data_IF_042149545870
#
_entry.id   IF_042149545870
#
_cell.length_a   1.000
_cell.length_b   1.000
_cell.length_c   1.000
_cell.angle_alpha   90.00
_cell.angle_beta   90.00
_cell.angle_gamma   90.00
#
_symmetry.space_group_name_H-M   'P 1'
#
loop_
_entity.id
_entity.type
_entity.pdbx_description
1 polymer ?
#
# COMPACT_ATOMS: atom_id res chain seq x y z
N UNK A 1 -15.92 7.47 19.60
CA UNK A 1 -13.90 7.43 20.16
C UNK A 1 -13.39 7.22 19.60
N UNK A 2 -13.07 6.13 18.58
CA UNK A 2 -12.06 5.94 17.47
C UNK A 2 -11.99 6.84 16.50
N UNK A 3 -12.75 7.81 16.17
CA UNK A 3 -12.71 8.78 15.17
C UNK A 3 -11.97 9.56 15.20
N UNK A 4 -12.36 10.19 17.06
CA UNK A 4 -11.28 11.24 17.78
C UNK A 4 -10.33 10.63 18.05
N UNK A 5 -10.16 9.82 18.47
CA UNK A 5 -8.41 9.06 18.68
C UNK A 5 -7.58 9.39 17.29
N UNK A 6 -8.64 8.70 16.37
CA UNK A 6 -7.30 8.90 15.17
C UNK A 6 -7.42 10.23 14.26
N UNK A 7 -8.39 11.27 14.91
CA UNK A 7 -8.29 12.75 14.02
C UNK A 7 -7.31 13.08 14.92
N UNK A 8 -6.91 12.98 16.57
CA UNK A 8 -6.23 13.27 17.33
C UNK A 8 -4.36 12.77 16.96
N UNK A 9 -4.63 11.65 16.60
CA UNK A 9 -3.38 10.86 16.09
C UNK A 9 -3.08 11.35 14.56
N UNK A 10 -3.99 11.87 13.51
CA UNK A 10 -3.74 12.51 12.40
C UNK A 10 -3.09 14.13 12.57
N UNK A 11 -3.77 14.45 13.59
CA UNK A 11 -2.94 16.25 14.06
C UNK A 11 -1.52 15.53 14.68
N UNK A 12 -1.35 15.06 15.44
CA UNK A 12 -0.01 14.57 16.24
C UNK A 12 0.93 14.43 14.74
N UNK A 13 0.48 13.45 14.00
CA UNK A 13 1.32 12.89 12.91
C UNK A 13 2.07 14.29 11.86
N UNK A 14 1.03 15.00 11.49
CA UNK A 14 1.37 16.40 10.80
C UNK A 14 2.53 16.85 11.77
N UNK A 15 2.85 16.87 12.42
CA UNK A 15 3.72 17.85 13.72
C UNK A 15 4.55 17.10 13.43
N UNK A 16 6.12 17.87 13.42
CA UNK A 16 7.46 17.73 12.77
C UNK A 16 8.19 17.45 14.02
N UNK A 17 7.68 18.08 15.15
CA UNK A 17 8.28 17.39 16.66
C UNK A 17 7.85 16.18 17.13
N UNK A 18 6.87 15.39 16.98
CA UNK A 18 6.53 14.35 16.76
C UNK A 18 7.33 13.11 16.94
N UNK A 19 7.46 12.20 18.00
CA UNK A 19 9.05 11.41 18.09
C UNK A 19 7.82 10.37 18.86
N UNK A 20 8.53 8.80 18.24
CA UNK A 20 8.20 7.79 18.99
C UNK A 20 9.02 6.83 19.02
N UNK A 21 9.26 5.80 19.94
CA UNK A 21 10.26 4.54 20.39
C UNK A 21 9.29 3.67 19.16
N UNK A 22 10.80 2.25 19.14
CA UNK A 22 10.43 1.63 18.29
C UNK A 22 9.47 0.81 18.42
N UNK A 23 8.62 0.45 19.58
CA UNK A 23 7.81 -0.08 20.50
C UNK A 23 6.41 0.60 20.26
N UNK A 24 5.91 2.13 20.02
CA UNK A 24 5.21 2.66 19.43
C UNK A 24 5.13 2.65 18.62
N UNK A 25 5.91 2.98 17.41
CA UNK A 25 5.91 2.83 15.67
C UNK A 25 5.35 1.54 15.58
N UNK A 26 5.59 0.36 15.96
CA UNK A 26 4.71 -1.03 15.68
C UNK A 26 4.05 -0.68 16.30
N UNK A 27 3.13 -0.63 17.20
CA UNK A 27 1.92 -0.49 17.94
C UNK A 27 0.79 0.52 16.96
N UNK A 28 1.27 2.26 16.51
CA UNK A 28 0.80 2.72 15.86
C UNK A 28 0.19 2.15 14.32
N UNK A 29 2.10 1.44 13.89
CA UNK A 29 1.39 0.76 12.10
C UNK A 29 0.70 -0.25 12.23
N UNK A 30 0.40 -1.20 13.42
CA UNK A 30 -0.55 -2.28 13.25
C UNK A 30 -1.57 -1.86 13.64
N UNK A 31 -2.30 -0.60 14.65
CA UNK A 31 -3.30 -0.18 14.72
C UNK A 31 -4.02 0.53 13.69
N UNK A 32 -3.13 1.62 12.85
CA UNK A 32 -3.42 2.13 11.32
C UNK A 32 -4.46 1.85 10.45
N UNK A 33 -3.20 0.54 10.00
CA UNK A 33 -3.97 -0.91 9.29
C UNK A 33 -5.02 -1.67 9.91
N UNK A 34 -5.27 -1.79 11.17
CA UNK A 34 -6.28 -2.17 11.47
C UNK A 34 -7.86 -1.37 11.44
N UNK A 35 -7.70 0.12 11.57
CA UNK A 35 -8.32 0.58 11.63
C UNK A 35 -9.36 0.67 9.62
N UNK A 36 -8.30 -0.25 9.06
CA UNK A 36 -9.14 0.22 7.56
C UNK A 36 -10.75 -0.97 7.69
N UNK A 37 -9.98 -1.64 8.57
CA UNK A 37 -11.31 -2.68 8.30
C UNK A 37 -12.12 -2.22 9.50
N UNK A 38 -12.29 -1.21 9.66
CA UNK A 38 -13.08 -0.37 10.95
C UNK A 38 -14.94 -0.31 10.39
N UNK A 39 -15.79 -0.85 10.82
CA UNK A 39 -16.87 -0.50 10.43
C UNK A 39 -17.89 0.78 10.21
N UNK A 40 -16.86 1.70 10.68
CA UNK A 40 -17.38 3.38 10.21
C UNK A 40 -16.39 3.87 9.18
N UNK A 41 -17.04 3.71 8.10
CA UNK A 41 -15.75 4.41 6.87
C UNK A 41 -15.38 5.90 7.02
N UNK A 42 -15.82 6.47 7.84
CA UNK A 42 -15.38 8.08 8.41
C UNK A 42 -14.02 7.49 9.23
N UNK A 43 -14.09 6.36 10.01
CA UNK A 43 -12.96 6.09 10.71
C UNK A 43 -11.72 5.33 9.72
N UNK A 44 -12.45 4.83 8.67
CA UNK A 44 -11.48 3.94 7.56
C UNK A 44 -10.61 5.46 6.46
N UNK A 45 -11.31 5.90 6.60
CA UNK A 45 -11.01 7.52 5.57
C UNK A 45 -10.01 8.20 6.87
N UNK A 46 -10.19 8.31 7.90
CA UNK A 46 -8.98 8.76 8.82
C UNK A 46 -7.97 8.00 9.11
N UNK A 47 -8.16 6.98 9.08
CA UNK A 47 -7.09 5.87 8.65
C UNK A 47 -5.98 6.00 7.45
N UNK A 48 -6.91 5.75 7.11
CA UNK A 48 -5.95 5.61 5.17
C UNK A 48 -5.23 7.43 5.51
N UNK A 49 -6.11 8.61 5.80
CA UNK A 49 -4.94 9.90 5.79
C UNK A 49 -3.96 9.79 7.08
N UNK A 50 -3.34 9.43 7.61
CA UNK A 50 -2.59 8.51 8.52
C UNK A 50 -1.69 8.23 8.03
N UNK A 51 -1.58 7.20 7.14
CA UNK A 51 -0.55 5.53 6.73
C UNK A 51 0.78 6.61 6.00
N UNK A 52 0.08 8.05 5.39
CA UNK A 52 1.50 8.72 4.71
C UNK A 52 2.06 9.11 5.34
N UNK A 53 1.84 9.71 6.61
CA UNK A 53 2.61 10.91 7.57
C UNK A 53 3.60 10.00 8.34
N UNK A 54 2.71 8.61 8.73
CA UNK A 54 3.17 7.76 9.52
C UNK A 54 4.54 6.66 9.02
N UNK A 55 4.53 6.62 7.57
CA UNK A 55 5.71 6.02 6.58
C UNK A 55 6.93 7.05 6.98
N UNK A 56 6.61 8.15 6.75
CA UNK A 56 7.64 9.00 6.96
C UNK A 56 8.45 9.00 7.98
N UNK A 57 7.81 8.15 9.12
CA UNK A 57 8.13 8.87 10.59
C UNK A 57 8.73 7.40 10.78
N UNK A 58 8.81 6.24 10.64
CA UNK A 58 9.01 5.25 11.28
C UNK A 58 10.07 4.58 10.35
N UNK A 59 10.61 3.68 11.12
CA UNK A 59 11.87 2.80 10.44
C UNK A 59 11.14 2.15 9.30
N UNK A 60 12.39 1.86 8.27
CA UNK A 60 12.55 0.90 7.20
C UNK A 60 11.53 -0.32 7.50
N UNK A 61 12.08 -0.98 8.14
CA UNK A 61 11.50 -2.29 8.61
C UNK A 61 9.95 -2.20 9.02
N UNK A 62 9.58 -0.91 9.55
CA UNK A 62 8.10 -1.02 9.62
C UNK A 62 7.40 -0.66 8.64
N UNK A 63 7.79 0.33 7.65
CA UNK A 63 7.80 0.83 5.87
C UNK A 63 7.43 -0.48 5.69
N UNK A 64 8.58 -1.68 5.59
CA UNK A 64 7.96 -2.53 5.18
C UNK A 64 7.00 -3.61 5.02
N UNK A 65 7.03 -3.78 6.89
CA UNK A 65 5.87 -4.59 7.53
C UNK A 65 4.43 -3.93 7.41
N UNK A 66 4.16 -2.73 6.94
CA UNK A 66 2.96 -1.85 6.61
C UNK A 66 2.78 -2.10 5.31
N UNK A 67 4.01 -2.17 4.30
CA UNK A 67 3.41 -2.43 2.69
C UNK A 67 3.01 -3.75 2.43
N UNK A 68 3.51 -4.44 2.96
CA UNK A 68 3.00 -6.41 2.89
C UNK A 68 1.62 -7.03 3.21
N UNK A 69 1.47 -5.55 5.10
CA UNK A 69 0.05 -5.74 5.55
C UNK A 69 -0.99 -5.48 4.55
N UNK A 70 -0.75 -4.35 3.83
CA UNK A 70 -1.60 -3.21 2.75
C UNK A 70 -1.48 -4.32 1.45
N UNK A 71 -0.83 -4.81 1.32
CA UNK A 71 -0.68 -5.82 0.25
C UNK A 71 -1.69 -7.34 0.08
N UNK A 72 -1.09 -7.68 1.35
CA UNK A 72 -2.61 -8.98 1.89
C UNK A 72 -3.28 -8.80 1.81
N UNK A 73 -3.96 -7.71 2.81
CA UNK A 73 -5.12 -7.07 2.54
C UNK A 73 -5.80 -6.85 1.23
N UNK A 74 -5.30 -6.39 0.17
CA UNK A 74 -5.76 -6.31 -1.12
C UNK A 74 -6.02 -7.41 -1.86
N UNK A 75 -5.15 -8.48 -1.50
CA UNK A 75 -5.04 -10.17 -2.19
C UNK A 75 -6.11 -10.76 -1.19
N UNK A 76 -6.86 -10.84 -0.08
CA UNK A 76 -7.84 -11.65 0.60
C UNK A 76 -8.86 -10.80 1.22
N UNK A 77 -8.42 -9.23 0.88
CA UNK A 77 -9.85 -8.35 1.78
C UNK A 77 -10.99 -8.68 0.53
N UNK A 78 -12.53 -8.18 1.25
CA UNK A 78 -13.37 -8.24 0.29
C UNK A 78 -13.79 -6.71 -0.04
N UNK A 79 -14.34 -6.59 -1.13
CA UNK A 79 -14.95 -5.15 -1.78
C UNK A 79 -14.20 -4.19 -0.86
N UNK A 80 -15.01 -3.81 -0.31
CA UNK A 80 -14.81 -2.33 1.03
C UNK A 80 -13.46 -2.48 1.18
N UNK A 81 -13.07 -3.38 2.20
CA UNK A 81 -11.51 -3.97 2.80
C UNK A 81 -10.53 -4.11 1.82
N UNK A 82 -11.22 -4.33 0.34
CA UNK A 82 -10.01 -4.15 -0.48
C UNK A 82 -9.24 -2.99 -1.11
N UNK A 83 -10.60 -2.20 -1.17
CA UNK A 83 -10.67 -1.10 -2.15
C UNK A 83 -10.10 -0.10 -1.27
N UNK A 84 -10.41 0.30 0.36
CA UNK A 84 -9.58 0.83 1.40
C UNK A 84 -7.82 0.71 1.09
N UNK A 85 -7.70 -0.39 1.18
CA UNK A 85 -6.17 -1.34 1.05
C UNK A 85 -5.60 -0.78 0.07
N UNK A 86 -6.40 -0.78 -1.00
CA UNK A 86 -5.66 -0.47 -2.28
C UNK A 86 -5.07 0.99 -2.29
N UNK A 87 -5.99 2.08 -2.08
CA UNK A 87 -5.73 3.21 -1.70
C UNK A 87 -4.88 3.58 -0.76
N UNK A 88 -4.93 2.77 0.43
CA UNK A 88 -3.46 3.01 1.44
C UNK A 88 -2.83 2.47 1.14
N UNK A 89 -2.65 1.10 0.15
CA UNK A 89 -1.19 0.84 0.00
C UNK A 89 -0.50 1.90 -1.35
N UNK A 90 -1.31 2.58 -2.09
CA UNK A 90 -1.01 3.51 -2.99
C UNK A 90 -0.23 4.82 -1.90
N UNK A 91 -1.28 5.19 -1.09
CA UNK A 91 -0.62 6.28 -0.54
C UNK A 91 0.76 6.28 0.07
N UNK A 92 0.55 4.69 0.40
CA UNK A 92 2.00 4.53 1.31
C UNK A 92 3.22 5.07 0.19
N UNK A 93 3.04 3.84 -0.79
CA UNK A 93 4.00 3.97 -1.85
C UNK A 93 4.44 5.36 -2.22
N UNK A 94 3.53 6.48 -2.63
CA UNK A 94 3.83 7.76 -2.49
C UNK A 94 4.41 8.24 -2.12
N UNK A 95 4.74 7.97 -0.52
CA UNK A 95 5.48 8.70 0.60
C UNK A 95 6.72 7.71 1.53
N UNK A 96 7.06 6.45 0.61
CA UNK A 96 7.88 5.95 1.44
C UNK A 96 9.79 6.82 0.92
N UNK A 97 9.94 7.14 2.21
CA UNK A 97 11.40 7.00 2.13
C UNK A 97 12.82 6.45 1.22
N UNK A 98 13.52 7.82 0.80
CA UNK A 98 14.28 6.70 0.03
C UNK A 98 15.29 5.93 0.57
N UNK A 99 15.49 6.15 1.91
CA UNK A 99 16.01 4.82 2.82
C UNK A 99 15.12 3.89 2.82
N UNK A 100 14.28 3.41 2.68
CA UNK A 100 13.12 2.24 2.44
C UNK A 100 12.97 1.79 0.99
N UNK A 101 12.67 2.75 0.14
CA UNK A 101 12.27 2.36 -1.36
C UNK A 101 12.61 1.32 -2.00
N UNK A 102 14.42 0.97 -2.44
CA UNK A 102 14.69 0.07 -2.64
C UNK A 102 14.28 -1.18 -2.19
N UNK A 103 14.23 -1.87 -0.74
CA UNK A 103 13.75 -2.88 -0.33
C UNK A 103 12.24 -2.67 -0.50
N UNK A 104 11.42 -1.94 -0.20
CA UNK A 104 10.14 -2.12 -0.58
C UNK A 104 9.80 -2.48 -1.95
N UNK A 105 10.02 -1.64 -2.69
CA UNK A 105 9.77 -2.13 -4.19
C UNK A 105 10.17 -3.52 -4.83
N UNK A 106 12.02 -3.76 -3.89
CA UNK A 106 11.97 -5.36 -4.39
C UNK A 106 11.34 -6.85 -3.92
N UNK A 107 10.88 -6.08 -2.36
CA UNK A 107 9.61 -6.85 -1.79
C UNK A 107 8.48 -6.75 -2.74
N UNK A 108 7.80 -5.70 -2.82
CA UNK A 108 6.42 -5.91 -3.54
C UNK A 108 6.35 -6.16 -5.14
N UNK A 109 7.27 -5.77 -5.82
CA UNK A 109 7.22 -6.39 -6.95
C UNK A 109 6.87 -7.72 -7.87
N UNK A 110 7.32 -8.69 -7.25
CA UNK A 110 7.05 -10.01 -7.41
C UNK A 110 5.86 -10.35 -6.87
N UNK A 111 5.27 -9.83 -6.10
CA UNK A 111 4.08 -10.13 -5.29
C UNK A 111 3.18 -9.64 -6.31
N UNK A 112 3.30 -8.57 -6.71
CA UNK A 112 2.26 -7.34 -7.46
C UNK A 112 1.95 -8.21 -8.88
N UNK A 113 3.13 -8.91 -9.87
CA UNK A 113 3.52 -10.09 -10.56
C UNK A 113 2.56 -11.35 -10.27
N UNK A 114 2.50 -11.63 -9.64
CA UNK A 114 2.30 -12.79 -8.55
C UNK A 114 0.33 -12.32 -8.52
N UNK A 115 -0.21 -11.14 -7.84
CA UNK A 115 -1.31 -10.85 -8.02
C UNK A 115 -2.14 -10.48 -9.67
N UNK A 116 -1.38 -10.06 -10.77
CA UNK A 116 -1.78 -9.93 -11.86
C UNK A 116 -2.46 -11.17 -12.24
N UNK A 117 -1.74 -12.54 -12.23
CA UNK A 117 -1.75 -14.19 -12.48
C UNK A 117 -3.77 -14.77 -11.69
N UNK A 118 -4.22 -13.51 -10.80
CA UNK A 118 -5.18 -13.94 -10.13
C UNK A 118 -6.42 -14.01 -10.71
N UNK A 119 -6.94 -14.72 -10.00
CA UNK A 119 -8.19 -15.56 -10.64
C UNK A 119 -9.24 -14.66 -10.23
N UNK A 120 -9.15 -13.69 -9.35
CA UNK A 120 -9.59 -12.45 -9.26
C UNK A 120 -9.69 -11.04 -10.13
N UNK A 121 -10.95 -10.39 -10.74
CA UNK A 121 -10.45 -10.01 -11.56
C UNK A 121 -10.32 -8.48 -11.28
N UNK A 122 -10.55 -8.49 -9.75
CA UNK A 122 -10.39 -7.05 -8.82
C UNK A 122 -9.30 -7.08 -7.79
N UNK A 123 -8.71 -8.20 -7.63
CA UNK A 123 -7.22 -8.66 -7.50
C UNK A 123 -6.27 -8.06 -8.43
N UNK A 124 -6.60 -8.54 -9.64
CA UNK A 124 -5.24 -8.34 -10.74
C UNK A 124 -5.41 -6.72 -11.22
N UNK A 125 -6.66 -6.15 -11.32
CA UNK A 125 -7.11 -4.99 -11.47
C UNK A 125 -6.36 -4.29 -10.59
N UNK A 126 -6.47 -4.08 -9.16
CA UNK A 126 -5.71 -3.46 -7.74
C UNK A 126 -4.28 -3.66 -7.50
N UNK A 127 -4.23 -4.80 -8.72
CA UNK A 127 -2.64 -5.42 -8.75
C UNK A 127 -1.76 -4.68 -10.01
N UNK A 128 -2.44 -4.34 -11.15
CA UNK A 128 -1.90 -3.57 -12.51
C UNK A 128 -1.74 -1.80 -11.82
N UNK A 129 -2.88 -1.02 -11.41
CA UNK A 129 -2.83 0.27 -10.73
C UNK A 129 -1.64 -0.07 -9.79
N UNK A 130 -1.72 -0.78 -8.57
CA UNK A 130 -0.67 -0.58 -7.90
C UNK A 130 0.58 -0.93 -8.67
N UNK A 131 0.93 -1.57 -9.19
CA UNK A 131 2.28 -1.68 -10.55
C UNK A 131 2.46 -0.53 -11.47
N UNK A 132 1.67 -0.07 -12.08
CA UNK A 132 1.65 1.03 -12.63
C UNK A 132 2.57 2.07 -11.54
N UNK A 133 1.66 2.39 -10.56
CA UNK A 133 2.35 3.47 -8.96
C UNK A 133 3.56 3.04 -9.27
N UNK A 134 4.16 2.13 -8.82
CA UNK A 134 5.86 1.78 -8.77
C UNK A 134 5.97 2.05 -9.90
N UNK A 135 5.91 1.96 -11.15
CA UNK A 135 6.77 1.80 -11.67
C UNK A 135 6.88 3.43 -12.62
N UNK A 136 6.18 4.08 -11.96
CA UNK A 136 5.84 6.12 -12.23
C UNK A 136 6.85 6.45 -11.10
N UNK A 137 6.41 5.83 -9.76
CA UNK A 137 7.73 6.51 -8.62
C UNK A 137 8.88 6.27 -8.43
N UNK A 138 9.08 4.97 -8.93
CA UNK A 138 10.22 4.02 -8.61
C UNK A 138 10.94 3.54 -9.79
N UNK A 139 11.18 4.34 -10.83
CA UNK A 139 11.73 4.01 -12.58
C UNK A 139 12.91 2.88 -12.12
N UNK A 140 14.00 3.47 -11.79
CA UNK A 140 15.37 3.44 -11.67
C UNK A 140 15.15 2.01 -11.14
N UNK A 141 14.88 1.85 -9.84
CA UNK A 141 13.92 0.63 -8.85
C UNK A 141 14.18 -0.94 -9.62
N UNK A 142 13.24 -0.48 -10.61
CA UNK A 142 12.61 -1.57 -11.50
C UNK A 142 13.11 -1.98 -12.37
N UNK A 143 14.22 -1.30 -12.84
CA UNK A 143 14.62 -1.67 -14.58
C UNK A 143 15.08 -3.22 -14.66
N UNK A 144 15.90 -3.91 -13.38
CA UNK A 144 16.17 -4.88 -13.55
C UNK A 144 15.22 -5.68 -13.59
N UNK A 145 13.74 -5.32 -13.10
CA UNK A 145 12.28 -6.32 -12.99
C UNK A 145 11.48 -6.13 -14.50
N UNK A 146 12.33 -5.28 -15.41
CA UNK A 146 11.09 -5.12 -16.34
C UNK A 146 11.21 -6.07 -17.20
N UNK A 147 12.28 -6.86 -17.77
CA UNK A 147 11.82 -8.23 -18.45
C UNK A 147 10.12 -9.15 -18.14
N UNK A 148 10.61 -9.18 -16.75
CA UNK A 148 9.67 -9.54 -16.02
C UNK A 148 8.05 -9.32 -16.16
N UNK A 149 8.15 -8.06 -15.91
CA UNK A 149 7.11 -7.15 -15.80
C UNK A 149 6.45 -6.91 -17.45
N UNK A 150 7.19 -7.00 -18.51
CA UNK A 150 6.66 -6.59 -19.52
C UNK A 150 6.22 -8.44 -20.34
N UNK A 151 7.01 -9.16 -19.66
CA UNK A 151 6.44 -11.04 -19.86
C UNK A 151 4.99 -11.21 -19.59
N UNK A 152 4.91 -10.69 -17.98
CA UNK A 152 3.47 -10.66 -17.73
C UNK A 152 2.46 -9.77 -18.33
N UNK A 153 2.34 -8.58 -18.50
CA UNK A 153 2.23 -7.68 -18.56
C UNK A 153 1.70 -7.67 -20.50
N UNK A 154 2.26 -8.11 -21.20
CA UNK A 154 1.52 -8.59 -22.52
C UNK A 154 0.73 -9.14 -22.90
N UNK A 155 0.63 -10.13 -21.74
CA UNK A 155 -0.46 -11.31 -22.39
C UNK A 155 -1.97 -10.75 -22.13
N UNK A 156 -2.13 -9.78 -20.87
CA UNK A 156 -3.32 -8.86 -20.49
C UNK A 156 -3.64 -8.30 -21.73
N UNK A 157 -2.79 -7.92 -22.47
CA UNK A 157 -3.33 -6.34 -23.65
C UNK A 157 -4.47 -7.45 -24.17
N UNK A 158 -4.22 -8.77 -24.06
CA UNK A 158 -4.94 -9.30 -24.94
C UNK A 158 -6.35 -10.46 -23.83
N UNK A 159 -6.46 -9.88 -23.19
CA UNK A 159 -7.56 -10.08 -21.69
C UNK A 159 -8.87 -9.68 -22.48
N UNK A 160 -9.94 -10.91 -22.16
CA UNK A 160 -11.70 -10.74 -22.69
C UNK A 160 -11.80 -9.50 -21.78
N UNK A 161 -11.31 -9.37 -20.67
CA UNK A 161 -11.52 -8.02 -19.14
C UNK A 161 -10.90 -6.45 -19.83
N UNK A 162 -12.03 -5.93 -20.19
CA UNK A 162 -11.93 -4.67 -20.67
C UNK A 162 -11.40 -3.49 -19.60
N UNK A 163 -11.63 -3.81 -18.19
CA UNK A 163 -10.69 -3.44 -17.26
C UNK A 163 -9.40 -3.57 -16.84
N UNK A 164 -8.86 -4.90 -17.10
CA UNK A 164 -7.46 -4.92 -17.16
C UNK A 164 -6.90 -4.97 -18.59
N UNK A 165 -7.89 -4.57 -19.54
CA UNK A 165 -6.68 -3.88 -20.85
C UNK A 165 -6.17 -2.80 -20.83
N UNK A 166 -7.33 -1.78 -19.70
CA UNK A 166 -7.07 -0.65 -19.85
C UNK A 166 -6.16 0.19 -19.07
#
# INVERSE_FOLDING_TARGET
>A
FRYMATSDLLVELQKETFKMDSESERKLCQMSIKLLSDAAGDVQGLAVKCLPLLVRKVQTAHVEEMVDRLFQMVKTGKDEERDISSIGLKTVLAEVPQSAAGTTVRGLTPRLLDGISSTSMEVTVCCLEILHDVLQHFPSLVTSDLPAIKAKLLPELASSRAAVRK
#
